data_IF_357814663314
#
_entry.id   IF_357814663314
#
_cell.length_a   1.000
_cell.length_b   1.000
_cell.length_c   1.000
_cell.angle_alpha   90.00
_cell.angle_beta   90.00
_cell.angle_gamma   90.00
#
_symmetry.space_group_name_H-M   'P 1'
#
loop_
_entity.id
_entity.type
_entity.pdbx_description
1 polymer ?
#
# COMPACT_ATOMS: atom_id res chain seq x y z
N UNK A 1 -10.54 -17.47 -15.33
CA UNK A 1 -10.93 -16.74 -13.52
C UNK A 1 -9.93 -16.15 -13.47
N UNK A 2 -9.70 -14.76 -13.58
CA UNK A 2 -8.43 -14.49 -12.91
C UNK A 2 -8.89 -14.61 -10.68
N UNK A 3 -7.87 -15.25 -10.49
CA UNK A 3 -7.61 -15.67 -9.03
C UNK A 3 -6.94 -13.91 -8.90
N UNK A 4 -7.51 -12.96 -8.21
CA UNK A 4 -6.94 -12.19 -7.88
C UNK A 4 -5.93 -12.57 -6.86
N UNK A 5 -4.57 -11.61 -6.71
CA UNK A 5 -3.71 -11.75 -6.06
C UNK A 5 -3.91 -11.41 -4.38
N UNK A 6 -4.37 -12.14 -3.32
CA UNK A 6 -4.61 -11.89 -2.02
C UNK A 6 -3.64 -10.90 -1.33
N UNK A 7 -2.75 -10.40 -2.17
CA UNK A 7 -2.12 -9.41 -1.83
C UNK A 7 -2.37 -8.18 -1.82
N UNK A 8 -3.27 -7.89 -2.99
CA UNK A 8 -4.53 -7.09 -3.43
C UNK A 8 -5.27 -6.03 -2.30
N UNK A 9 -5.53 -7.16 -1.24
CA UNK A 9 -6.38 -6.38 0.04
C UNK A 9 -5.44 -6.30 1.18
N UNK A 10 -4.26 -6.70 0.46
CA UNK A 10 -3.35 -6.10 1.91
C UNK A 10 -2.69 -4.74 1.26
N UNK A 11 -2.69 -4.21 -0.03
CA UNK A 11 -2.30 -2.65 -0.12
C UNK A 11 -3.25 -2.20 -0.16
N UNK A 12 -4.11 -2.31 0.66
CA UNK A 12 -5.22 -1.38 1.21
C UNK A 12 -5.02 -1.05 3.18
N UNK A 13 -4.05 -2.08 3.71
CA UNK A 13 -3.76 -1.89 4.61
C UNK A 13 -2.99 -0.73 5.39
N UNK A 14 -1.98 -0.59 4.06
CA UNK A 14 -1.13 1.03 4.47
C UNK A 14 -2.07 2.06 4.12
N UNK A 15 -3.24 2.04 3.86
CA UNK A 15 -3.92 3.51 4.31
C UNK A 15 -4.62 3.41 4.97
N UNK A 16 -4.81 2.28 5.73
CA UNK A 16 -5.46 2.36 6.99
C UNK A 16 -4.07 2.18 8.12
N UNK A 17 -3.61 1.54 8.12
CA UNK A 17 -2.34 1.58 8.80
C UNK A 17 -1.29 1.63 8.65
N UNK A 18 -0.31 2.27 9.72
CA UNK A 18 1.04 2.97 9.48
C UNK A 18 2.37 2.38 10.45
N UNK A 19 3.28 3.03 10.26
CA UNK A 19 4.51 2.46 10.90
C UNK A 19 4.20 1.14 11.33
N UNK A 20 4.44 0.96 13.39
CA UNK A 20 4.28 -0.40 13.80
C UNK A 20 3.46 -1.33 13.98
N UNK A 21 2.08 -0.53 13.67
CA UNK A 21 0.73 -1.31 13.81
C UNK A 21 0.54 -1.90 12.57
N UNK A 22 1.46 -1.89 10.96
CA UNK A 22 1.55 -2.46 10.02
C UNK A 22 2.44 -3.89 10.17
N UNK A 23 3.50 -3.80 10.94
CA UNK A 23 4.39 -5.06 10.99
C UNK A 23 4.19 -5.55 12.41
N UNK A 24 3.15 -4.68 12.94
CA UNK A 24 2.66 -6.35 13.91
C UNK A 24 1.27 -6.78 13.21
N UNK A 25 0.51 -6.17 12.48
CA UNK A 25 -0.65 -6.57 11.52
C UNK A 25 -0.31 -7.57 10.84
N UNK A 26 1.45 -7.72 10.45
CA UNK A 26 1.95 -8.55 9.37
C UNK A 26 2.05 -10.12 10.54
N UNK A 27 3.05 -9.47 11.24
CA UNK A 27 3.73 -10.20 12.11
C UNK A 27 2.58 -11.13 12.88
N UNK A 28 0.80 -10.78 13.14
CA UNK A 28 0.29 -11.50 13.33
C UNK A 28 -0.36 -12.69 12.35
N UNK A 29 -0.32 -12.34 10.70
CA UNK A 29 -0.70 -12.58 10.09
C UNK A 29 -0.56 -13.88 9.48
N UNK A 30 0.80 -14.02 9.94
CA UNK A 30 1.77 -15.18 9.32
C UNK A 30 1.97 -15.15 7.96
N UNK A 31 2.26 -13.82 7.20
CA UNK A 31 2.76 -13.97 6.07
C UNK A 31 4.03 -14.66 5.17
N UNK A 32 4.20 -15.25 4.39
CA UNK A 32 5.70 -15.29 3.64
C UNK A 32 6.04 -14.07 3.50
N UNK A 33 7.45 -13.98 3.34
CA UNK A 33 8.36 -12.93 3.29
C UNK A 33 7.91 -12.06 1.35
N UNK A 34 7.84 -13.32 0.25
CA UNK A 34 7.43 -13.56 -0.45
C UNK A 34 6.23 -12.25 -1.05
N UNK A 35 4.90 -12.69 0.07
CA UNK A 35 3.45 -12.38 -0.03
C UNK A 35 3.59 -10.89 0.24
N UNK A 36 4.56 -10.29 1.17
CA UNK A 36 5.20 -9.08 1.75
C UNK A 36 5.39 -8.38 0.71
N UNK A 37 6.68 -8.36 -0.28
CA UNK A 37 7.18 -7.91 -1.00
C UNK A 37 5.96 -7.48 -2.26
N UNK A 38 4.74 -8.66 -2.57
CA UNK A 38 3.85 -8.40 -3.57
C UNK A 38 2.87 -7.29 -3.09
N UNK A 39 2.40 -7.65 -1.97
CA UNK A 39 1.46 -6.55 -1.11
C UNK A 39 2.02 -4.90 -1.22
N UNK A 40 3.54 -4.52 -0.80
CA UNK A 40 4.23 -3.67 -1.08
C UNK A 40 4.05 -2.96 -2.59
N UNK A 41 4.14 -3.60 -3.41
CA UNK A 41 4.62 -3.32 -4.76
C UNK A 41 2.80 -3.22 -5.34
N UNK A 42 1.92 -3.95 -5.34
CA UNK A 42 0.34 -3.65 -4.99
C UNK A 42 -0.09 -2.07 -4.51
N UNK A 43 0.58 -1.90 -3.04
CA UNK A 43 0.58 -0.67 -2.82
C UNK A 43 0.81 0.73 -3.51
N UNK A 44 2.09 0.37 -3.64
CA UNK A 44 3.00 1.44 -4.29
C UNK A 44 2.16 1.75 -6.10
N UNK A 45 1.96 0.88 -6.74
CA UNK A 45 1.17 0.59 -8.21
C UNK A 45 -0.14 1.68 -7.89
N UNK A 46 -0.96 1.13 -6.42
CA UNK A 46 -2.05 1.86 -7.07
C UNK A 46 -1.80 3.26 -6.11
N UNK A 47 -1.28 3.28 -5.55
CA UNK A 47 -0.94 4.97 -5.05
C UNK A 47 -0.52 5.77 -6.18
N UNK A 48 0.69 5.53 -6.77
CA UNK A 48 1.23 5.77 -7.93
C UNK A 48 -0.05 5.53 -8.77
N UNK A 49 -0.31 4.82 -9.18
CA UNK A 49 -1.56 5.07 -10.20
C UNK A 49 -2.77 6.36 -10.03
N UNK A 50 -3.10 6.27 -8.56
CA UNK A 50 -3.90 7.56 -8.49
C UNK A 50 -3.52 8.82 -8.05
N UNK A 51 -2.70 8.59 -7.62
CA UNK A 51 -1.42 9.96 -8.15
C UNK A 51 -1.45 10.38 -9.23
N UNK A 52 -1.33 9.64 -10.17
CA UNK A 52 -0.88 10.02 -11.96
C UNK A 52 -2.93 10.49 -12.02
N UNK A 53 -3.32 9.71 -12.19
CA UNK A 53 -5.40 10.17 -11.95
C UNK A 53 -5.83 11.68 -11.79
N UNK A 54 -4.69 11.85 -10.87
CA UNK A 54 -5.02 13.11 -10.02
C UNK A 54 -5.03 14.50 -10.71
N UNK A 55 -5.63 15.04 -11.13
CA UNK A 55 -4.97 16.28 -12.00
C UNK A 55 -4.84 17.77 -10.76
N UNK A 56 -5.22 17.59 -9.95
CA UNK A 56 -4.28 19.01 -8.84
C UNK A 56 -3.66 17.77 -7.86
N UNK A 57 -2.14 17.72 -8.58
CA UNK A 57 -1.44 17.09 -7.44
C UNK A 57 -0.94 17.89 -5.60
N UNK A 58 -1.71 18.86 -5.59
CA UNK A 58 -1.76 19.56 -4.63
C UNK A 58 -3.43 19.45 -3.55
N UNK A 59 -3.77 18.73 -4.35
CA UNK A 59 -4.94 18.29 -3.36
C UNK A 59 -4.78 17.12 -2.55
N UNK A 60 -5.76 17.63 -1.91
CA UNK A 60 -5.41 16.66 -0.13
C UNK A 60 -5.50 14.88 -0.43
N UNK A 61 -6.02 14.96 -1.60
CA UNK A 61 -6.46 13.47 -2.12
C UNK A 61 -4.42 13.08 -2.84
N UNK A 62 -3.91 13.72 -3.81
CA UNK A 62 -2.87 13.76 -4.28
C UNK A 62 -1.56 13.76 -2.70
N UNK A 63 -1.80 14.63 -1.85
CA UNK A 63 -1.10 14.21 -1.14
C UNK A 63 -1.41 13.07 0.36
N UNK A 64 -2.09 12.67 0.30
CA UNK A 64 -2.43 11.39 1.07
C UNK A 64 -1.73 10.34 -0.19
N UNK A 65 -1.69 10.13 -1.29
CA UNK A 65 -1.23 9.37 -2.09
C UNK A 65 0.44 9.22 -2.08
N UNK A 66 1.20 10.54 -2.22
CA UNK A 66 2.55 10.94 -1.71
C UNK A 66 2.90 9.84 -0.55
N UNK A 67 1.96 10.33 0.69
CA UNK A 67 2.45 10.06 1.70
C UNK A 67 2.14 8.87 1.60
N UNK A 68 1.40 8.05 1.01
CA UNK A 68 1.59 6.38 1.40
C UNK A 68 2.55 5.79 0.45
N UNK A 69 3.10 6.52 -0.85
CA UNK A 69 4.12 5.92 -1.37
C UNK A 69 5.60 6.26 -0.67
N UNK A 70 5.75 7.13 -0.22
CA UNK A 70 7.10 7.34 1.21
C UNK A 70 7.13 6.33 2.14
N UNK A 71 5.23 6.51 2.89
CA UNK A 71 5.11 5.23 3.69
C UNK A 71 5.76 3.56 3.78
N UNK A 72 5.54 3.38 2.02
CA UNK A 72 5.59 2.33 1.85
C UNK A 72 7.02 2.14 1.22
N UNK A 73 8.01 2.86 1.01
CA UNK A 73 9.84 2.83 0.64
C UNK A 73 10.22 3.07 2.07
N UNK A 74 9.54 3.91 2.96
CA UNK A 74 10.56 3.32 4.51
C UNK A 74 10.60 2.58 5.32
N UNK A 75 9.03 1.87 4.71
CA UNK A 75 9.04 0.64 5.69
C UNK A 75 9.60 -0.56 5.03
#
# INVERSE_FOLDING_TARGET
MAIGDPARILGNSWTFLKGKSIEIFIESMGYDSDMWIRARGWALWKATFELCQTKDKNSTYAIKQKQIIKDVLDG
#
